data_IF_963600758506
#
_entry.id   IF_963600758506
#
_cell.length_a   1.000
_cell.length_b   1.000
_cell.length_c   1.000
_cell.angle_alpha   90.00
_cell.angle_beta   90.00
_cell.angle_gamma   90.00
#
_symmetry.space_group_name_H-M   'P 1'
#
loop_
_entity.id
_entity.type
_entity.pdbx_description
1 polymer ?
#
# COMPACT_ATOMS: atom_id res chain seq x y z
N UNK A 1 27.32 35.20 -50.59
CA UNK A 1 26.11 35.24 -49.58
C UNK A 1 25.70 34.06 -49.19
N UNK A 2 25.93 34.51 -47.52
CA UNK A 2 25.82 33.76 -46.26
C UNK A 2 24.77 34.01 -45.64
N UNK A 3 23.46 33.07 -45.80
CA UNK A 3 22.36 33.41 -44.91
C UNK A 3 22.75 33.02 -43.31
N UNK A 4 22.59 33.26 -43.05
CA UNK A 4 22.49 33.55 -41.28
C UNK A 4 21.20 33.55 -40.62
N UNK A 5 21.02 32.05 -39.99
CA UNK A 5 19.57 31.70 -39.29
C UNK A 5 19.32 32.37 -38.15
N UNK A 6 19.00 33.28 -37.49
CA UNK A 6 18.69 34.00 -36.51
C UNK A 6 17.77 32.67 -35.68
N UNK A 7 18.17 32.25 -34.94
CA UNK A 7 17.33 31.29 -33.60
C UNK A 7 17.16 32.41 -32.63
N UNK A 8 15.79 32.95 -32.64
CA UNK A 8 14.69 33.40 -31.43
C UNK A 8 14.76 32.35 -30.24
N UNK A 9 14.82 32.31 -29.44
CA UNK A 9 15.09 31.51 -28.41
C UNK A 9 13.55 31.60 -27.92
N UNK A 10 12.32 30.49 -27.89
CA UNK A 10 10.77 30.51 -27.57
C UNK A 10 10.92 30.34 -25.80
N UNK A 11 10.64 31.28 -25.48
CA UNK A 11 10.56 30.67 -23.97
C UNK A 11 9.23 29.69 -23.50
N UNK A 12 9.77 28.60 -23.25
CA UNK A 12 8.65 27.80 -22.89
C UNK A 12 7.65 28.29 -21.40
N UNK A 13 6.35 28.12 -21.11
CA UNK A 13 6.15 28.65 -19.98
C UNK A 13 6.31 27.39 -19.38
N UNK A 14 7.30 27.67 -18.04
CA UNK A 14 7.19 27.17 -17.04
C UNK A 14 5.51 26.74 -16.16
N UNK A 15 5.72 25.68 -16.64
CA UNK A 15 4.82 24.70 -16.12
C UNK A 15 4.10 24.66 -14.62
N UNK A 16 3.60 25.56 -13.72
CA UNK A 16 3.61 25.38 -12.23
C UNK A 16 2.87 24.46 -12.06
N UNK A 17 3.90 23.47 -11.54
CA UNK A 17 3.06 22.40 -10.88
C UNK A 17 3.16 22.29 -9.50
N UNK A 18 2.00 23.21 -9.25
CA UNK A 18 0.72 22.87 -7.67
C UNK A 18 0.48 21.77 -7.42
N UNK A 19 1.35 20.84 -6.64
CA UNK A 19 0.98 19.84 -6.10
C UNK A 19 -0.62 19.77 -6.20
N UNK A 20 -1.22 18.83 -6.78
CA UNK A 20 -2.78 18.03 -6.17
C UNK A 20 -2.90 17.60 -4.80
N UNK A 21 -3.68 18.74 -4.13
CA UNK A 21 -3.89 18.34 -2.22
C UNK A 21 -5.07 17.77 -2.52
N UNK A 22 -5.32 16.44 -1.83
CA UNK A 22 -6.39 15.47 -1.49
C UNK A 22 -6.88 15.76 -0.62
N UNK A 23 -7.93 16.37 -0.51
CA UNK A 23 -8.85 16.42 1.22
C UNK A 23 -9.58 14.89 1.64
N UNK A 24 -9.65 14.71 2.61
CA UNK A 24 -10.66 13.67 3.20
C UNK A 24 -11.53 13.71 2.43
N UNK A 25 -12.61 15.02 2.22
CA UNK A 25 -13.78 14.88 1.27
C UNK A 25 -13.86 14.41 -0.33
N UNK A 26 -12.61 14.71 -0.85
CA UNK A 26 -12.51 14.02 -2.48
C UNK A 26 -11.85 12.78 -2.16
N UNK A 27 -12.06 12.00 -1.09
CA UNK A 27 -11.77 10.47 -1.10
C UNK A 27 -12.84 9.75 -2.09
N UNK A 28 -12.86 9.12 -2.61
CA UNK A 28 -13.81 8.31 -3.25
C UNK A 28 -14.59 7.12 -1.81
N UNK A 29 -15.98 7.08 -2.40
CA UNK A 29 -16.94 6.38 -0.96
C UNK A 29 -16.21 4.76 -1.83
N UNK A 30 -15.16 3.90 -0.42
CA UNK A 30 -14.88 2.37 -0.69
C UNK A 30 -15.67 1.46 -1.55
N UNK A 31 -16.81 2.01 -1.31
CA UNK A 31 -18.09 1.16 -1.76
C UNK A 31 -18.65 0.74 -3.06
N UNK A 32 -17.77 1.80 -3.86
CA UNK A 32 -18.13 1.22 -5.53
C UNK A 32 -17.33 0.60 -6.64
N UNK A 33 -15.71 0.53 -5.76
CA UNK A 33 -14.85 -0.30 -6.47
C UNK A 33 -15.24 -1.99 -6.79
N UNK A 34 -14.62 -2.24 -8.31
CA UNK A 34 -14.89 -3.40 -8.47
C UNK A 34 -13.58 -4.23 -8.23
N UNK A 35 -13.91 -5.58 -7.59
CA UNK A 35 -12.73 -6.25 -7.25
C UNK A 35 -12.94 -7.84 -8.07
N UNK A 36 -11.52 -8.28 -8.15
CA UNK A 36 -11.56 -9.51 -9.13
C UNK A 36 -11.48 -10.86 -8.14
N UNK A 37 -12.56 -11.75 -7.54
CA UNK A 37 -12.26 -13.17 -7.47
C UNK A 37 -11.36 -13.29 -5.64
N UNK A 38 -12.12 -12.25 -4.71
CA UNK A 38 -11.44 -12.17 -4.02
C UNK A 38 -11.17 -13.49 -3.19
N UNK A 39 -11.59 -14.38 -3.38
CA UNK A 39 -12.04 -15.51 -2.55
C UNK A 39 -12.10 -16.98 -3.03
N UNK A 40 -10.90 -16.53 -3.55
CA UNK A 40 -10.33 -17.66 -4.99
C UNK A 40 -8.74 -18.22 -4.87
N UNK A 41 -7.93 -18.56 -3.81
CA UNK A 41 -6.81 -19.28 -3.69
C UNK A 41 -6.88 -20.08 -5.10
N UNK A 42 -6.13 -20.20 -6.01
CA UNK A 42 -5.50 -21.11 -6.43
C UNK A 42 -5.13 -22.27 -5.70
N UNK A 43 -5.51 -23.50 -7.39
CA UNK A 43 -5.44 -24.71 -6.62
C UNK A 43 -3.84 -25.01 -6.08
N UNK A 44 -3.26 -24.57 -6.55
CA UNK A 44 -1.92 -25.01 -6.71
C UNK A 44 -1.13 -23.98 -5.24
N UNK A 45 -1.82 -23.06 -4.61
CA UNK A 45 -1.68 -22.36 -3.28
C UNK A 45 -1.47 -23.01 -2.49
N UNK A 46 -0.34 -23.03 -1.59
CA UNK A 46 -0.19 -24.27 -0.48
C UNK A 46 -1.03 -24.15 1.13
N UNK A 47 -1.51 -22.83 1.02
CA UNK A 47 -2.98 -22.84 1.62
C UNK A 47 -4.12 -22.81 1.44
N UNK A 48 -4.35 -23.14 0.00
CA UNK A 48 -5.49 -23.19 -0.38
C UNK A 48 -6.31 -25.07 -0.08
N UNK A 49 -5.81 -25.93 0.82
CA UNK A 49 -6.31 -27.02 1.13
C UNK A 49 -6.48 -27.31 2.69
N UNK A 50 -5.35 -25.90 3.66
CA UNK A 50 -5.63 -25.65 4.62
C UNK A 50 -6.80 -25.02 5.46
N UNK A 51 -7.49 -25.82 5.98
CA UNK A 51 -8.83 -25.21 6.80
C UNK A 51 -8.73 -23.94 7.68
N UNK A 52 -7.32 -23.64 8.54
CA UNK A 52 -7.21 -23.36 9.32
C UNK A 52 -6.55 -21.96 8.81
N UNK A 53 -5.95 -22.20 7.58
CA UNK A 53 -5.60 -20.82 6.45
C UNK A 53 -6.30 -20.17 6.21
N UNK A 54 -7.81 -20.73 5.82
CA UNK A 54 -8.83 -20.37 5.09
C UNK A 54 -9.84 -19.87 5.94
N UNK A 55 -9.95 -20.43 7.23
CA UNK A 55 -10.65 -19.69 8.46
C UNK A 55 -10.11 -18.22 8.69
N UNK A 56 -8.78 -18.28 8.94
CA UNK A 56 -7.86 -17.14 8.95
C UNK A 56 -7.87 -15.92 7.57
N UNK A 57 -7.54 -16.69 6.84
CA UNK A 57 -7.74 -15.31 5.33
C UNK A 57 -9.15 -14.99 5.40
N UNK A 58 -10.51 -15.85 6.01
CA UNK A 58 -11.69 -15.19 5.94
C UNK A 58 -11.41 -14.11 7.06
N UNK A 59 -11.13 -14.44 7.99
CA UNK A 59 -11.28 -13.30 9.24
C UNK A 59 -11.00 -11.78 8.64
N UNK A 60 -9.95 -11.98 8.07
CA UNK A 60 -9.09 -10.80 7.91
C UNK A 60 -9.36 -10.34 6.50
N UNK A 61 -10.38 -10.93 5.62
CA UNK A 61 -10.40 -10.43 4.57
C UNK A 61 -11.96 -9.45 5.15
N UNK A 62 -13.01 -10.34 6.20
CA UNK A 62 -13.64 -9.11 6.95
C UNK A 62 -13.54 -8.52 7.40
N UNK A 63 -12.79 -7.84 8.07
CA UNK A 63 -11.95 -6.54 8.20
C UNK A 63 -11.53 -6.06 7.56
N UNK A 64 -11.42 -5.99 6.16
CA UNK A 64 -11.22 -4.74 5.01
C UNK A 64 -12.72 -4.94 4.32
N UNK A 65 -13.18 -6.00 4.53
CA UNK A 65 -14.86 -6.05 4.01
C UNK A 65 -15.40 -4.93 5.03
N UNK A 66 -15.46 -4.59 6.26
CA UNK A 66 -15.97 -3.96 6.96
C UNK A 66 -15.29 -1.91 7.06
N UNK A 67 -14.28 -1.99 6.60
CA UNK A 67 -13.55 -0.87 6.14
C UNK A 67 -14.27 -0.47 5.38
N UNK A 68 -14.63 -1.22 4.20
CA UNK A 68 -15.39 -0.38 2.85
C UNK A 68 -16.50 -0.01 3.08
N UNK A 69 -17.41 -0.94 3.97
CA UNK A 69 -18.68 0.08 4.47
C UNK A 69 -18.57 0.81 5.48
N UNK A 70 -17.51 1.14 6.59
CA UNK A 70 -17.64 2.11 7.48
C UNK A 70 -16.52 3.19 7.37
N UNK A 71 -15.31 2.68 6.03
CA UNK A 71 -14.05 3.68 6.30
C UNK A 71 -13.09 3.67 7.11
N UNK A 72 -13.38 2.24 8.41
CA UNK A 72 -13.06 2.91 9.39
C UNK A 72 -11.72 1.53 9.17
N UNK A 73 -10.42 1.66 9.67
CA UNK A 73 -9.21 0.38 9.61
C UNK A 73 -9.71 -0.26 10.97
N UNK A 74 -9.72 -1.78 11.01
CA UNK A 74 -9.69 -2.73 11.95
C UNK A 74 -8.28 -2.98 12.43
N UNK A 75 -7.57 -3.05 13.58
CA UNK A 75 -6.45 -3.66 14.05
C UNK A 75 -6.56 -5.45 13.97
N UNK A 76 -5.52 -5.96 13.10
CA UNK A 76 -5.84 -7.52 13.52
C UNK A 76 -5.00 -8.20 14.55
N UNK A 77 -5.85 -9.12 15.11
CA UNK A 77 -5.08 -10.04 16.24
C UNK A 77 -3.96 -10.87 15.85
N UNK A 78 -3.33 -10.41 15.37
CA UNK A 78 -2.26 -11.40 14.80
C UNK A 78 -1.51 -12.54 15.98
N UNK A 79 -1.70 -13.46 15.54
CA UNK A 79 -1.31 -15.25 16.15
C UNK A 79 0.01 -14.99 16.53
N UNK A 80 0.90 -15.47 17.80
CA UNK A 80 1.61 -15.69 18.02
C UNK A 80 2.78 -16.62 16.72
N UNK A 81 1.97 -17.20 15.64
CA UNK A 81 2.99 -18.00 14.73
C UNK A 81 2.95 -16.73 13.65
N UNK A 82 2.19 -16.28 13.50
CA UNK A 82 1.89 -14.77 12.46
C UNK A 82 3.40 -14.01 12.67
N UNK A 83 3.34 -13.74 13.71
CA UNK A 83 4.20 -12.92 14.73
C UNK A 83 5.90 -13.38 14.06
N UNK A 84 5.85 -15.01 14.16
CA UNK A 84 7.07 -15.58 14.29
C UNK A 84 7.72 -15.77 13.10
N UNK A 85 6.74 -15.61 11.87
CA UNK A 85 7.20 -15.64 10.41
C UNK A 85 7.22 -14.13 10.01
N UNK A 86 6.64 -13.34 10.62
CA UNK A 86 7.16 -12.02 10.48
C UNK A 86 8.71 -12.15 10.77
N UNK A 87 8.74 -12.17 12.28
CA UNK A 87 10.38 -11.80 12.38
C UNK A 87 11.34 -12.39 11.71
N UNK A 88 11.02 -13.67 11.33
CA UNK A 88 11.95 -14.52 10.46
C UNK A 88 12.08 -13.78 9.12
N UNK A 89 10.72 -13.18 8.27
CA UNK A 89 11.22 -12.68 7.19
C UNK A 89 11.63 -11.45 7.10
N UNK A 90 11.45 -10.55 8.29
CA UNK A 90 11.73 -9.29 8.44
C UNK A 90 13.30 -8.91 8.79
N UNK A 91 14.23 -9.91 10.11
CA UNK A 91 15.35 -10.40 10.01
C UNK A 91 15.87 -10.27 8.51
N UNK A 92 15.86 -11.30 8.04
CA UNK A 92 16.15 -12.29 6.88
C UNK A 92 16.45 -10.80 5.28
N UNK A 93 15.12 -10.35 5.60
CA UNK A 93 14.89 -9.24 4.55
C UNK A 93 16.11 -7.94 5.20
N UNK A 94 15.92 -7.74 6.11
CA UNK A 94 16.83 -6.42 6.76
C UNK A 94 18.50 -6.80 6.71
N UNK A 95 19.24 -7.96 6.42
CA UNK A 95 20.64 -7.78 5.78
C UNK A 95 20.58 -7.74 4.49
N UNK A 96 19.63 -8.46 3.45
CA UNK A 96 19.88 -8.07 1.63
C UNK A 96 19.10 -6.41 2.15
N UNK A 97 18.22 -5.83 2.30
CA UNK A 97 18.06 -4.32 2.30
C UNK A 97 19.24 -3.20 2.66
N UNK A 98 20.03 -3.73 3.47
CA UNK A 98 20.96 -2.87 3.88
C UNK A 98 21.98 -3.02 3.18
N UNK A 99 22.14 -4.26 2.25
CA UNK A 99 23.23 -4.07 1.23
C UNK A 99 22.90 -3.38 -0.48
N UNK A 100 21.37 -3.82 -0.53
CA UNK A 100 20.82 -3.46 -2.24
C UNK A 100 19.83 -2.49 -1.46
N UNK A 101 19.24 -2.12 -0.82
CA UNK A 101 18.08 -1.26 -1.04
C UNK A 101 18.81 0.56 -1.26
N UNK A 102 18.14 1.05 -1.52
CA UNK A 102 18.73 2.66 -1.46
C UNK A 102 17.99 3.46 -0.45
N UNK A 103 19.30 4.30 -0.12
CA UNK A 103 19.53 4.88 1.42
C UNK A 103 17.87 5.81 1.35
N UNK A 104 16.99 5.75 0.46
CA UNK A 104 15.78 6.70 1.09
C UNK A 104 14.87 5.30 1.53
N UNK A 105 14.92 4.32 0.78
CA UNK A 105 14.24 3.29 1.21
C UNK A 105 14.68 3.13 2.51
N UNK A 106 15.84 2.69 2.81
CA UNK A 106 16.19 2.65 4.60
C UNK A 106 15.90 4.16 4.99
N UNK A 107 15.84 4.74 5.32
CA UNK A 107 15.63 6.03 5.88
C UNK A 107 13.70 5.85 6.24
N UNK A 108 13.07 5.87 5.19
CA UNK A 108 11.79 5.49 5.06
C UNK A 108 10.96 4.62 5.91
N UNK A 109 12.00 3.49 5.43
CA UNK A 109 11.94 2.64 6.67
C UNK A 109 11.64 2.36 8.28
N UNK A 110 12.76 3.72 9.07
CA UNK A 110 13.22 3.98 10.12
C UNK A 110 12.23 5.14 10.53
N UNK A 111 11.67 5.50 9.65
CA UNK A 111 10.90 7.15 9.98
C UNK A 111 9.61 6.34 10.15
N UNK A 112 8.88 5.44 9.34
CA UNK A 112 7.61 4.86 9.54
C UNK A 112 7.73 4.15 10.61
N UNK A 113 8.94 3.62 11.41
CA UNK A 113 9.60 3.06 12.52
C UNK A 113 8.77 1.69 12.67
N UNK A 114 8.83 1.05 11.04
CA UNK A 114 8.26 -0.55 10.86
C UNK A 114 9.58 -1.76 11.47
N UNK A 115 9.31 -2.10 12.47
CA UNK A 115 10.32 -2.96 13.33
C UNK A 115 10.09 -4.84 12.72
N UNK A 116 11.03 -5.51 13.12
CA UNK A 116 11.17 -6.63 13.03
C UNK A 116 10.51 -7.16 14.01
N UNK A 117 9.94 -6.81 15.14
CA UNK A 117 9.74 -7.72 16.30
C UNK A 117 8.10 -8.19 16.22
N UNK A 118 7.08 -6.94 16.09
CA UNK A 118 5.90 -7.41 15.64
C UNK A 118 5.65 -6.94 14.19
N UNK A 119 4.59 -7.36 13.48
CA UNK A 119 3.43 -6.90 12.37
C UNK A 119 3.45 -5.60 12.72
N UNK A 120 3.40 -4.83 11.85
CA UNK A 120 2.98 -3.50 11.77
C UNK A 120 1.93 -3.20 11.49
N UNK A 121 0.42 -1.96 12.27
CA UNK A 121 -0.80 -2.07 12.26
C UNK A 121 -1.11 -1.01 11.11
N UNK A 122 -1.81 -1.48 10.43
CA UNK A 122 -2.25 -0.23 8.96
C UNK A 122 -2.80 0.95 9.66
N UNK A 123 -3.54 1.01 11.16
CA UNK A 123 -3.80 1.96 11.66
C UNK A 123 -2.77 2.72 12.16
N UNK A 124 -1.37 2.09 12.64
CA UNK A 124 -0.44 2.78 13.24
C UNK A 124 0.42 3.10 11.58
N UNK A 125 0.58 2.93 11.15
CA UNK A 125 1.36 3.51 9.34
C UNK A 125 0.62 4.17 8.73
N UNK A 126 -0.78 4.27 8.73
CA UNK A 126 -1.66 5.30 8.39
C UNK A 126 -1.06 6.76 8.88
N UNK A 127 -1.44 6.49 10.52
CA UNK A 127 -0.78 7.37 11.59
C UNK A 127 0.70 8.33 10.90
N UNK A 128 1.29 7.56 10.89
CA UNK A 128 2.75 7.92 10.12
C UNK A 128 3.07 8.17 9.13
N UNK A 129 2.59 7.61 7.87
CA UNK A 129 2.20 8.00 6.46
C UNK A 129 1.96 9.63 6.36
N UNK A 130 0.46 9.51 7.06
CA UNK A 130 0.17 10.75 6.73
C UNK A 130 0.89 12.39 7.32
N UNK A 131 1.54 11.65 8.65
CA UNK A 131 2.48 12.98 8.86
C UNK A 131 3.74 12.83 8.18
N UNK A 132 3.98 12.19 7.35
CA UNK A 132 5.46 12.58 6.26
C UNK A 132 5.28 12.51 4.80
N UNK A 133 4.26 12.22 4.55
CA UNK A 133 3.85 12.23 2.87
C UNK A 133 2.31 12.28 2.86
N UNK A 134 1.22 12.86 3.79
CA UNK A 134 0.16 12.54 3.32
C UNK A 134 -0.53 11.43 2.78
N UNK A 135 0.54 10.02 2.32
CA UNK A 135 -0.29 9.19 2.01
C UNK A 135 -1.13 8.43 2.66
N UNK A 136 -1.81 7.42 2.12
CA UNK A 136 -3.08 6.24 3.19
C UNK A 136 -2.88 4.82 2.53
N UNK A 137 -2.82 4.22 3.44
CA UNK A 137 -2.96 2.41 3.21
C UNK A 137 -4.71 2.38 3.29
N UNK A 138 -5.33 1.79 2.69
CA UNK A 138 -6.56 1.01 2.29
C UNK A 138 -6.23 -0.77 2.37
N UNK A 139 -6.94 -1.30 3.57
CA UNK A 139 -7.08 -2.51 3.56
C UNK A 139 -7.81 -3.58 2.55
N UNK A 140 -7.61 -4.10 2.23
CA UNK A 140 -7.92 -4.98 0.89
C UNK A 140 -8.29 -6.67 1.06
N UNK A 141 -9.64 -7.07 0.78
CA UNK A 141 -9.59 -8.53 1.32
C UNK A 141 -8.90 -9.67 -0.12
N UNK A 142 -8.06 -8.88 -1.37
CA UNK A 142 -7.32 -9.71 -2.16
C UNK A 142 -6.70 -8.96 -3.44
N UNK A 143 -6.99 -9.43 -4.17
CA UNK A 143 -6.22 -9.20 -5.46
C UNK A 143 -7.54 -8.34 -6.35
N UNK A 144 -7.06 -6.69 -6.68
CA UNK A 144 -7.74 -5.78 -7.54
C UNK A 144 -7.31 -6.45 -9.03
N UNK A 145 -8.25 -5.59 -10.03
CA UNK A 145 -8.32 -5.49 -10.95
C UNK A 145 -7.11 -4.23 -11.37
N UNK A 146 -5.98 -4.47 -12.01
CA UNK A 146 -4.99 -3.39 -12.65
C UNK A 146 -5.81 -1.87 -12.60
N UNK A 147 -6.63 -1.52 -13.01
CA UNK A 147 -7.42 -0.57 -13.58
C UNK A 147 -8.23 0.11 -11.83
N UNK A 148 -8.52 -0.35 -11.21
CA UNK A 148 -8.97 -0.04 -9.81
C UNK A 148 -8.14 -0.06 -8.84
N UNK A 149 -6.98 -0.59 -8.61
CA UNK A 149 -5.48 -0.75 -8.46
C UNK A 149 -4.69 1.20 -8.43
N UNK A 150 -5.10 1.55 -9.70
CA UNK A 150 -4.93 2.61 -10.40
C UNK A 150 -5.07 3.69 -10.01
N UNK A 151 -6.52 3.84 -10.41
CA UNK A 151 -7.44 4.94 -9.44
C UNK A 151 -7.31 4.94 -8.14
N UNK A 152 -7.06 4.47 -7.64
CA UNK A 152 -6.96 4.84 -5.96
C UNK A 152 -5.75 5.37 -5.86
N UNK A 153 -4.50 5.23 -6.36
CA UNK A 153 -3.08 5.78 -6.26
C UNK A 153 -3.50 7.32 -6.70
N UNK A 154 -4.32 7.54 -7.85
CA UNK A 154 -4.95 8.93 -7.57
C UNK A 154 -5.36 9.93 -6.72
N UNK A 155 -5.94 9.44 -5.62
CA UNK A 155 -6.50 9.68 -4.08
C UNK A 155 -5.22 9.77 -3.25
N UNK A 156 -3.76 9.47 -3.43
CA UNK A 156 -2.98 9.17 -2.67
C UNK A 156 -3.34 8.02 -1.56
N UNK A 157 -3.93 7.01 -2.03
CA UNK A 157 -4.63 5.58 -1.32
C UNK A 157 -3.78 4.38 -2.10
N UNK A 158 -2.51 3.91 -1.32
CA UNK A 158 -2.11 2.74 -1.63
C UNK A 158 -2.77 1.39 -1.10
N UNK A 159 -3.38 0.31 -1.66
CA UNK A 159 -4.38 -0.31 -1.59
C UNK A 159 -3.19 -1.15 -0.59
N UNK A 160 -3.48 -2.51 0.62
CA UNK A 160 -3.00 -3.22 1.04
C UNK A 160 -3.37 -4.73 1.35
N UNK A 161 -3.16 -5.57 1.65
CA UNK A 161 -3.94 -6.97 2.26
C UNK A 161 -3.25 -6.79 3.47
N UNK A 162 -4.09 -7.73 4.82
CA UNK A 162 -3.62 -7.95 6.06
C UNK A 162 -3.00 -9.16 6.30
N UNK A 163 -3.02 -10.44 5.76
CA UNK A 163 -2.65 -11.51 5.96
C UNK A 163 -1.72 -12.12 5.31
#
# INVERSE_FOLDING_TARGET
MKTQTAFTPTTEPVLSLTNYEVKDEDLPEFRDMKFENINQLDLDHPGANDAEYRQRRDYIASLAKKFRETGVITDVEYTGEEQKVWRYVAEELEEIQAKHASKFYLQAKKDLGISNERIPQLTEMNKRLKELSNFRLAPIEGQVVRRGFLSLFFFINMISTQY
#
